data_IF_010750962232
#
_entry.id   IF_010750962232
#
_cell.length_a   1.000
_cell.length_b   1.000
_cell.length_c   1.000
_cell.angle_alpha   90.00
_cell.angle_beta   90.00
_cell.angle_gamma   90.00
#
_symmetry.space_group_name_H-M   'P 1'
#
loop_
_entity.id
_entity.type
_entity.pdbx_description
1 polymer ?
#
# COMPACT_ATOMS: atom_id res chain seq x y z
N UNK A 1 -0.72 3.76 -11.76
CA UNK A 1 -0.30 3.55 -10.50
C UNK A 1 0.64 4.01 -9.50
N UNK A 2 0.29 4.25 -8.31
CA UNK A 2 0.73 5.36 -7.40
C UNK A 2 2.50 5.25 -7.32
N UNK A 3 3.08 6.44 -7.58
CA UNK A 3 4.56 6.73 -7.64
C UNK A 3 4.85 6.85 -6.16
N UNK A 4 4.13 6.71 -4.83
CA UNK A 4 4.88 7.04 -3.47
C UNK A 4 3.95 6.84 -2.53
N UNK A 5 4.58 6.28 -1.67
CA UNK A 5 3.53 5.94 0.27
C UNK A 5 3.60 7.30 0.38
N UNK A 6 2.67 7.68 0.92
CA UNK A 6 1.83 8.96 1.53
C UNK A 6 1.86 8.35 3.34
N UNK A 7 1.75 9.28 4.35
CA UNK A 7 1.81 8.49 5.32
C UNK A 7 1.03 9.60 6.37
N UNK A 8 0.26 8.97 7.02
CA UNK A 8 -0.36 9.05 8.29
C UNK A 8 0.36 9.61 9.64
N UNK A 9 0.11 10.81 10.04
CA UNK A 9 0.91 11.13 11.12
C UNK A 9 -0.47 12.09 12.47
N UNK A 10 -0.25 11.55 13.29
CA UNK A 10 -0.78 11.57 14.79
C UNK A 10 -0.19 12.46 15.49
N UNK A 11 -1.38 13.42 15.90
CA UNK A 11 -0.66 14.63 17.27
C UNK A 11 0.00 13.76 18.17
N UNK A 12 -0.89 12.32 18.88
CA UNK A 12 -0.29 12.00 19.86
C UNK A 12 1.23 11.26 19.93
N UNK A 13 1.36 10.61 18.20
CA UNK A 13 2.26 9.86 18.18
C UNK A 13 3.49 10.86 17.62
N UNK A 14 3.34 11.89 16.99
CA UNK A 14 4.12 12.95 16.72
C UNK A 14 5.54 13.12 17.14
N UNK A 15 6.07 12.95 18.14
CA UNK A 15 7.09 12.99 18.88
C UNK A 15 7.90 11.72 18.27
N UNK A 16 7.04 10.70 18.31
CA UNK A 16 8.25 9.34 17.87
C UNK A 16 8.21 9.55 16.61
N UNK A 17 7.28 9.95 15.67
CA UNK A 17 7.41 10.33 14.25
C UNK A 17 8.11 11.18 13.23
N UNK A 18 8.52 12.39 14.55
CA UNK A 18 9.23 13.13 13.94
C UNK A 18 10.86 12.78 13.01
N UNK A 19 11.17 11.58 13.95
CA UNK A 19 12.68 10.90 13.38
C UNK A 19 12.78 10.20 12.21
N UNK A 20 11.96 9.53 11.76
CA UNK A 20 11.52 8.34 10.66
C UNK A 20 11.22 9.29 9.45
N UNK A 21 10.08 10.48 10.30
CA UNK A 21 9.57 11.40 8.69
C UNK A 21 10.89 12.38 8.62
N UNK A 22 11.46 12.84 9.29
CA UNK A 22 13.26 13.87 9.10
C UNK A 22 14.29 12.15 7.85
N UNK A 23 13.84 11.76 8.41
CA UNK A 23 14.77 10.76 7.62
C UNK A 23 14.75 9.93 6.31
N UNK A 24 13.14 10.80 5.65
CA UNK A 24 12.19 9.87 4.80
C UNK A 24 12.33 11.72 4.15
N UNK A 25 13.06 11.97 2.79
CA UNK A 25 12.71 12.91 2.14
C UNK A 25 11.12 12.82 1.47
N UNK A 26 10.48 14.54 1.85
CA UNK A 26 9.33 14.83 1.93
C UNK A 26 9.32 14.60 -0.01
N UNK A 27 9.96 14.97 -0.80
CA UNK A 27 10.04 15.21 -1.87
C UNK A 27 8.64 15.25 -2.56
N UNK A 28 7.72 16.07 -2.09
CA UNK A 28 6.70 16.67 -2.55
C UNK A 28 5.07 15.56 -2.38
N UNK A 29 5.71 14.39 -1.23
CA UNK A 29 4.76 13.25 -0.61
C UNK A 29 3.77 13.64 0.22
N UNK A 30 2.60 13.58 -0.05
CA UNK A 30 1.34 13.89 1.10
C UNK A 30 2.01 13.10 2.29
N UNK A 31 1.20 14.10 2.98
CA UNK A 31 0.89 13.69 4.66
C UNK A 31 -0.55 13.71 4.85
N UNK A 32 -1.09 12.37 5.54
CA UNK A 32 -2.29 12.60 5.90
C UNK A 32 -2.52 13.12 7.81
N UNK A 33 -3.43 14.02 7.95
CA UNK A 33 -3.47 14.38 9.33
C UNK A 33 -4.80 14.31 9.79
N UNK A 34 -5.27 14.38 11.05
CA UNK A 34 -6.78 14.38 11.13
C UNK A 34 -7.02 15.49 12.27
N UNK A 35 -7.46 16.00 11.84
CA UNK A 35 -7.59 17.79 13.17
C UNK A 35 -9.07 17.92 14.13
N UNK A 36 -9.89 16.30 13.68
CA UNK A 36 -10.77 16.23 14.49
C UNK A 36 -11.30 14.89 15.45
N UNK A 37 -10.20 14.31 15.98
CA UNK A 37 -9.93 13.16 16.60
C UNK A 37 -10.07 13.78 17.68
N UNK A 38 -11.51 13.34 18.60
CA UNK A 38 -11.58 13.54 19.54
C UNK A 38 -10.65 13.23 21.35
N UNK A 39 -10.17 12.42 20.88
CA UNK A 39 -9.02 11.46 21.82
C UNK A 39 -7.83 12.48 22.14
N UNK A 40 -7.86 13.10 20.69
CA UNK A 40 -6.31 14.09 21.05
C UNK A 40 -6.92 15.57 21.73
N UNK A 41 -8.13 15.54 21.20
CA UNK A 41 -8.20 17.36 22.25
C UNK A 41 -8.15 17.21 23.46
N UNK A 42 -8.01 18.33 24.00
CA UNK A 42 -7.19 18.39 25.29
C UNK A 42 -5.90 20.03 25.38
N UNK A 43 -5.95 20.44 27.05
CA UNK A 43 -5.16 21.91 27.15
C UNK A 43 -3.90 21.85 25.90
N UNK A 44 -4.08 22.85 25.39
CA UNK A 44 -3.19 23.22 24.34
C UNK A 44 -3.05 22.41 23.17
N UNK A 45 -4.16 22.02 22.50
CA UNK A 45 -4.23 21.10 21.15
C UNK A 45 -4.38 21.91 19.97
N UNK A 46 -4.76 23.34 20.09
CA UNK A 46 -4.21 23.77 18.43
C UNK A 46 -2.98 24.60 18.85
N UNK A 47 -2.36 24.70 19.56
CA UNK A 47 -0.93 25.33 19.54
C UNK A 47 -0.26 23.70 19.27
N UNK A 48 -0.46 22.62 19.73
CA UNK A 48 0.64 21.47 19.64
C UNK A 48 -0.05 21.18 17.79
N UNK A 49 -0.85 21.23 17.60
CA UNK A 49 -1.52 20.95 15.77
C UNK A 49 -0.56 21.81 15.00
N UNK A 50 -0.69 23.41 15.56
CA UNK A 50 -0.28 24.59 14.71
C UNK A 50 1.22 23.87 14.61
N UNK A 51 2.23 23.58 15.75
CA UNK A 51 3.60 23.30 15.98
C UNK A 51 3.84 22.21 14.67
N UNK A 52 3.13 21.27 15.10
CA UNK A 52 3.21 19.65 13.96
C UNK A 52 3.39 20.21 12.59
N UNK A 53 2.03 20.68 12.01
CA UNK A 53 1.85 21.32 10.83
C UNK A 53 2.93 22.46 10.42
N UNK A 54 3.33 23.08 11.20
CA UNK A 54 4.87 23.68 10.93
C UNK A 54 5.77 23.14 10.82
N UNK A 55 5.70 22.00 11.34
CA UNK A 55 7.18 21.29 11.39
C UNK A 55 6.80 20.63 10.16
N UNK A 56 5.75 19.95 10.10
CA UNK A 56 5.37 19.17 8.45
C UNK A 56 6.03 20.17 7.61
N UNK A 57 5.33 20.89 7.17
CA UNK A 57 5.38 21.83 5.74
C UNK A 57 7.24 22.68 6.13
N UNK A 58 7.39 22.76 6.96
CA UNK A 58 9.08 23.16 7.13
C UNK A 58 9.77 22.14 6.80
N UNK A 59 9.06 20.44 6.77
CA UNK A 59 10.13 19.65 5.99
C UNK A 59 10.12 19.43 4.65
N UNK A 60 9.13 20.31 3.92
CA UNK A 60 8.61 20.13 2.70
C UNK A 60 7.41 18.91 2.81
N UNK A 61 7.05 18.40 3.61
CA UNK A 61 5.36 18.21 3.03
C UNK A 61 3.93 18.26 2.90
N UNK A 62 3.47 17.94 1.96
CA UNK A 62 2.24 18.62 1.82
C UNK A 62 1.08 17.81 2.25
N UNK A 63 0.46 18.76 3.55
CA UNK A 63 -0.43 18.82 4.53
C UNK A 63 -1.52 18.08 3.98
N UNK A 64 -2.36 17.10 3.62
CA UNK A 64 -3.72 16.75 3.31
C UNK A 64 -4.40 16.69 5.15
N UNK A 65 -4.99 17.54 5.43
CA UNK A 65 -6.11 17.56 6.52
C UNK A 65 -7.22 17.39 6.76
N UNK A 66 -7.85 16.10 7.41
CA UNK A 66 -9.26 15.76 7.84
C UNK A 66 -9.87 16.79 8.84
N UNK A 67 -11.15 17.51 8.24
CA UNK A 67 -11.48 18.08 9.26
C UNK A 67 -13.09 17.62 9.28
N UNK A 68 -13.45 18.46 10.47
CA UNK A 68 -15.16 18.61 10.64
C UNK A 68 -15.84 19.79 10.62
N UNK A 69 -16.93 20.65 10.31
CA UNK A 69 -17.03 21.73 10.87
C UNK A 69 -16.99 22.38 11.69
N UNK A 70 -16.41 21.58 13.20
CA UNK A 70 -16.21 21.95 14.52
C UNK A 70 -14.50 22.53 14.28
N UNK A 71 -13.90 21.85 13.33
CA UNK A 71 -12.30 22.01 13.36
C UNK A 71 -11.92 23.82 13.44
N UNK A 72 -12.69 24.06 12.27
CA UNK A 72 -12.07 25.93 12.24
C UNK A 72 -12.03 26.76 13.40
N UNK A 73 -13.17 26.41 14.10
CA UNK A 73 -13.32 26.89 15.58
C UNK A 73 -12.49 26.92 16.84
N UNK A 74 -11.89 25.24 16.73
CA UNK A 74 -10.60 25.16 17.43
C UNK A 74 -9.74 25.92 17.46
N UNK A 75 -9.71 26.62 16.37
CA UNK A 75 -7.93 27.33 16.00
C UNK A 75 -8.62 28.43 15.69
N UNK A 76 -9.54 29.16 16.51
CA UNK A 76 -10.33 30.73 16.74
C UNK A 76 -10.57 31.02 15.57
N UNK A 77 -11.03 30.27 14.24
CA UNK A 77 -11.27 30.50 12.57
C UNK A 77 -12.75 30.65 12.50
N UNK A 78 -13.46 30.93 11.51
CA UNK A 78 -15.17 31.43 11.18
C UNK A 78 -14.85 30.57 9.99
N UNK A 79 -13.94 29.52 9.64
CA UNK A 79 -14.56 29.59 8.24
C UNK A 79 -13.37 28.65 8.09
N UNK A 80 -13.60 27.63 7.54
CA UNK A 80 -12.66 26.13 6.96
C UNK A 80 -11.83 26.54 6.06
N UNK A 81 -12.30 27.60 5.40
CA UNK A 81 -11.45 28.02 3.74
C UNK A 81 -10.48 28.89 4.13
N UNK A 82 -10.30 29.14 5.75
CA UNK A 82 -9.07 29.68 6.34
C UNK A 82 -7.77 28.97 6.83
N UNK A 83 -8.30 27.38 7.37
CA UNK A 83 -7.37 26.74 7.48
C UNK A 83 -5.78 26.25 6.77
N UNK A 84 -6.00 25.99 5.59
CA UNK A 84 -5.09 25.90 4.81
C UNK A 84 -4.16 27.29 5.27
N UNK A 85 -4.19 28.36 4.46
CA UNK A 85 -3.60 29.68 5.56
C UNK A 85 -2.85 29.74 6.53
N UNK A 86 -3.78 29.07 7.74
CA UNK A 86 -3.24 29.66 9.01
C UNK A 86 -2.64 28.32 9.66
N UNK A 87 -2.51 27.21 8.90
CA UNK A 87 -2.05 25.91 9.19
C UNK A 87 -0.65 25.32 8.32
N UNK A 88 -0.77 26.30 7.12
CA UNK A 88 0.02 25.77 6.33
C UNK A 88 -0.02 24.50 5.31
N UNK A 89 -1.59 24.09 5.27
CA UNK A 89 -2.15 23.10 4.51
C UNK A 89 -2.26 23.15 3.05
N UNK A 90 -1.73 21.90 2.48
CA UNK A 90 -1.89 21.86 1.41
C UNK A 90 -3.53 21.32 0.59
N UNK A 91 -4.22 21.14 1.15
CA UNK A 91 -5.43 21.10 1.29
C UNK A 91 -6.37 20.36 2.09
N UNK A 92 -7.70 19.94 2.34
CA UNK A 92 -8.80 19.44 3.36
C UNK A 92 -9.46 18.44 3.06
N UNK A 93 -9.56 17.35 3.91
CA UNK A 93 -10.42 15.98 3.76
C UNK A 93 -11.63 16.75 4.67
N UNK A 94 -12.84 16.65 3.64
CA UNK A 94 -14.20 17.11 4.17
C UNK A 94 -14.75 15.89 4.73
N UNK A 95 -14.86 15.84 6.36
CA UNK A 95 -15.60 14.55 6.91
C UNK A 95 -16.60 15.12 7.07
N UNK A 96 -17.61 14.86 8.37
CA UNK A 96 -19.15 15.52 9.02
C UNK A 96 -19.26 16.81 8.46
N UNK A 97 -20.66 17.11 8.76
CA UNK A 97 -21.01 18.49 8.55
C UNK A 97 -20.77 19.64 7.61
N UNK A 98 -19.93 18.88 6.35
CA UNK A 98 -20.22 19.88 5.46
C UNK A 98 -21.08 19.70 4.17
N UNK A 99 -21.97 20.59 3.53
CA UNK A 99 -23.45 20.30 2.84
C UNK A 99 -22.03 20.16 1.37
N UNK A 100 -22.92 19.52 0.14
CA UNK A 100 -22.15 19.42 -1.59
C UNK A 100 -21.86 20.96 -1.55
N UNK A 101 -22.44 22.27 -1.57
CA UNK A 101 -22.67 23.23 -2.24
C UNK A 101 -21.22 24.28 -1.41
N UNK A 102 -21.07 23.41 -0.08
CA UNK A 102 -19.99 24.09 0.56
C UNK A 102 -18.99 23.46 -0.12
N UNK A 103 -18.63 21.98 -0.02
CA UNK A 103 -17.54 21.08 -0.57
C UNK A 103 -17.10 21.85 -1.87
N UNK A 104 -18.25 21.94 -3.37
CA UNK A 104 -17.84 22.59 -3.93
C UNK A 104 -17.02 23.82 -4.13
N UNK A 105 -17.85 24.95 -3.02
CA UNK A 105 -17.04 25.94 -3.19
C UNK A 105 -16.03 25.88 -2.49
N UNK A 106 -15.13 25.11 -1.50
CA UNK A 106 -13.84 24.71 -0.73
C UNK A 106 -13.42 24.52 -2.50
N UNK A 107 -13.81 23.04 -2.85
CA UNK A 107 -12.94 22.88 -4.17
C UNK A 107 -12.64 23.57 -5.06
N UNK A 108 -13.34 25.05 -5.58
CA UNK A 108 -12.86 25.94 -6.63
C UNK A 108 -11.56 26.47 -6.04
N UNK A 109 -11.56 26.64 -4.84
CA UNK A 109 -10.58 27.10 -4.52
C UNK A 109 -9.28 26.14 -3.97
N UNK A 110 -8.95 25.49 -3.70
CA UNK A 110 -7.94 24.62 -3.17
C UNK A 110 -8.55 22.63 -3.31
N UNK A 111 -7.30 22.44 -3.20
CA UNK A 111 -7.43 20.68 -3.12
C UNK A 111 -8.32 20.21 -2.34
N UNK A 112 -9.30 19.16 -2.13
CA UNK A 112 -9.86 19.11 -1.36
C UNK A 112 -10.58 17.23 -1.70
N UNK A 113 -10.51 16.48 -0.29
CA UNK A 113 -11.04 15.17 -0.19
C UNK A 113 -12.17 15.07 0.19
N UNK A 114 -13.12 13.91 -0.38
CA UNK A 114 -14.52 13.66 0.09
C UNK A 114 -14.14 11.86 0.41
N UNK A 115 -14.99 11.48 1.30
CA UNK A 115 -14.86 9.79 1.45
C UNK A 115 -15.95 9.54 0.72
N UNK A 116 -14.74 8.51 -0.06
CA UNK A 116 -14.96 7.69 -0.99
C UNK A 116 -16.29 6.69 -0.81
N UNK A 117 -16.61 6.14 0.14
CA UNK A 117 -17.22 5.30 0.56
C UNK A 117 -18.85 5.66 0.30
N UNK A 118 -18.89 7.29 1.24
CA UNK A 118 -20.31 8.07 0.38
C UNK A 118 -20.51 8.72 -0.17
N UNK A 119 -19.59 9.14 -1.06
CA UNK A 119 -19.78 9.52 -2.27
C UNK A 119 -20.68 9.33 -3.33
N UNK A 120 -22.16 10.13 -4.07
CA UNK A 120 -22.30 9.61 -4.35
C UNK A 120 -22.34 9.79 -6.29
N UNK A 121 -22.48 8.98 -7.46
CA UNK A 121 -22.52 9.71 -8.59
C UNK A 121 -22.59 10.85 -8.91
N UNK A 122 -23.79 11.22 -8.21
CA UNK A 122 -24.00 13.17 -8.57
C UNK A 122 -23.07 14.06 -8.29
N UNK A 123 -22.60 13.28 -6.54
CA UNK A 123 -21.79 13.76 -5.99
C UNK A 123 -20.53 14.21 -6.62
N UNK A 124 -20.16 13.44 -7.02
CA UNK A 124 -18.76 12.59 -7.76
C UNK A 124 -18.72 14.05 -8.90
N UNK A 125 -19.71 13.79 -9.84
CA UNK A 125 -19.71 14.78 -10.95
C UNK A 125 -19.52 16.66 -10.36
N UNK A 126 -20.56 16.72 -9.67
CA UNK A 126 -20.42 18.12 -8.90
C UNK A 126 -19.59 18.37 -8.56
N UNK A 127 -18.68 17.49 -7.96
CA UNK A 127 -17.31 18.03 -7.01
C UNK A 127 -16.29 17.64 -8.07
N UNK A 128 -16.31 17.20 -9.09
CA UNK A 128 -15.14 17.41 -10.03
C UNK A 128 -15.35 18.56 -11.00
N UNK A 129 -16.54 18.93 -11.21
CA UNK A 129 -16.88 20.31 -11.95
C UNK A 129 -16.33 21.43 -11.22
N UNK A 130 -16.84 21.47 -10.04
CA UNK A 130 -16.42 22.04 -9.01
C UNK A 130 -14.82 22.74 -9.27
N UNK A 131 -13.95 22.00 -9.14
CA UNK A 131 -12.40 22.12 -8.21
C UNK A 131 -11.49 20.78 -9.24
N UNK A 132 -10.57 21.45 -10.13
CA UNK A 132 -9.53 20.75 -10.73
C UNK A 132 -8.52 19.50 -9.90
N UNK A 133 -8.56 19.50 -8.32
CA UNK A 133 -8.00 18.97 -7.68
C UNK A 133 -8.57 18.29 -6.50
N UNK A 134 -9.91 17.29 -6.94
CA UNK A 134 -10.54 16.39 -5.72
C UNK A 134 -10.04 15.35 -5.81
N UNK A 135 -10.31 15.00 -4.73
CA UNK A 135 -9.48 13.38 -3.88
C UNK A 135 -10.71 12.32 -3.36
N UNK A 136 -11.22 11.37 -3.64
CA UNK A 136 -11.95 10.76 -2.50
C UNK A 136 -10.89 10.02 -2.01
N UNK A 137 -10.77 9.62 -1.22
CA UNK A 137 -10.77 8.66 -0.20
C UNK A 137 -11.24 8.20 0.74
N UNK A 138 -10.81 6.49 0.34
CA UNK A 138 -11.52 5.20 1.26
C UNK A 138 -10.77 5.43 2.89
N UNK A 139 -11.82 5.76 3.28
CA UNK A 139 -11.15 5.88 5.03
C UNK A 139 -10.65 4.25 5.24
N UNK A 140 -9.28 4.38 6.61
CA UNK A 140 -8.69 3.21 6.99
C UNK A 140 -10.01 2.57 8.10
N UNK A 141 -10.17 1.51 8.79
CA UNK A 141 -10.98 0.35 9.57
C UNK A 141 -10.14 0.50 10.73
N UNK A 142 -10.32 0.57 11.46
CA UNK A 142 -9.46 0.56 13.23
C UNK A 142 -10.54 -1.03 13.88
N UNK A 143 -11.20 -1.14 13.42
CA UNK A 143 -12.54 -2.17 14.31
C UNK A 143 -12.03 -3.62 13.07
N UNK A 144 -11.07 -4.60 13.36
CA UNK A 144 -11.50 -5.97 12.65
C UNK A 144 -12.60 -6.10 12.06
N UNK A 145 -12.62 -6.82 11.15
CA UNK A 145 -14.07 -7.29 10.49
C UNK A 145 -14.98 -5.67 9.65
N UNK A 146 -14.34 -4.60 9.84
CA UNK A 146 -15.03 -3.59 9.46
C UNK A 146 -14.12 -2.73 7.97
N UNK A 147 -13.35 -3.58 7.85
CA UNK A 147 -12.89 -3.53 6.72
C UNK A 147 -14.02 -3.49 5.28
N UNK A 148 -13.26 -2.37 4.07
CA UNK A 148 -14.30 -2.36 3.08
C UNK A 148 -14.04 -4.06 2.08
N UNK A 149 -14.82 -5.02 1.74
CA UNK A 149 -15.14 -5.76 0.74
C UNK A 149 -14.32 -5.46 -0.70
N UNK A 150 -13.42 -6.31 -1.11
CA UNK A 150 -12.69 -6.18 -2.24
C UNK A 150 -13.93 -5.71 -3.39
N UNK A 151 -15.21 -6.09 -3.87
CA UNK A 151 -15.79 -5.78 -4.95
C UNK A 151 -16.60 -4.37 -4.88
N UNK A 152 -16.58 -3.81 -3.77
CA UNK A 152 -17.11 -2.76 -3.18
C UNK A 152 -15.86 -1.32 -3.28
N UNK A 153 -14.96 -1.89 -2.90
CA UNK A 153 -13.53 -0.75 -3.40
C UNK A 153 -13.89 -0.65 -4.74
N UNK A 154 -13.40 -1.92 -5.58
CA UNK A 154 -13.59 -1.78 -6.93
C UNK A 154 -15.15 -1.48 -7.59
N UNK A 155 -15.72 -0.83 -7.24
CA UNK A 155 -17.00 -0.61 -7.95
C UNK A 155 -16.80 0.63 -7.31
N UNK A 156 -17.22 1.48 -6.13
CA UNK A 156 -16.72 2.55 -6.10
C UNK A 156 -15.37 3.35 -6.90
N UNK A 157 -14.52 2.89 -6.37
CA UNK A 157 -12.96 3.30 -7.67
C UNK A 157 -13.50 3.63 -8.67
N UNK A 158 -14.19 2.48 -9.63
CA UNK A 158 -14.27 2.94 -10.79
C UNK A 158 -15.08 3.95 -11.19
N UNK A 159 -16.09 4.00 -10.39
CA UNK A 159 -17.43 5.07 -10.50
C UNK A 159 -16.90 6.57 -10.45
N UNK A 160 -16.38 6.99 -9.26
CA UNK A 160 -15.31 7.82 -8.61
C UNK A 160 -14.53 8.19 -9.82
N UNK A 161 -13.58 7.41 -10.22
CA UNK A 161 -12.61 7.91 -11.37
C UNK A 161 -13.31 8.16 -12.92
N UNK A 162 -14.24 7.67 -13.04
CA UNK A 162 -14.84 7.98 -14.36
C UNK A 162 -15.60 9.16 -13.84
N UNK A 163 -15.52 9.71 -12.96
CA UNK A 163 -16.28 11.04 -12.92
C UNK A 163 -15.00 12.05 -12.93
N UNK A 164 -14.06 11.62 -12.62
CA UNK A 164 -12.61 12.39 -12.82
C UNK A 164 -11.95 12.60 -12.37
N UNK A 165 -12.18 12.34 -10.97
CA UNK A 165 -11.76 12.09 -9.16
C UNK A 165 -10.73 11.30 -9.44
N UNK A 166 -9.21 11.66 -8.64
CA UNK A 166 -8.58 10.98 -8.12
C UNK A 166 -8.83 9.73 -6.95
N UNK A 167 -8.80 8.66 -6.39
CA UNK A 167 -8.91 7.64 -5.98
C UNK A 167 -7.86 7.36 -4.95
N UNK A 168 -7.93 7.36 -3.91
CA UNK A 168 -6.74 7.63 -2.42
C UNK A 168 -7.39 6.21 -1.92
N UNK A 169 -6.22 5.27 -0.83
CA UNK A 169 -6.71 4.16 0.07
C UNK A 169 -5.79 4.33 0.79
N UNK A 170 -5.69 3.40 2.04
CA UNK A 170 -4.83 3.01 2.85
C UNK A 170 -4.43 1.80 3.27
N UNK A 171 -3.07 1.25 3.63
CA UNK A 171 -2.77 0.13 3.94
C UNK A 171 -2.25 0.12 4.92
N UNK A 172 -2.21 -1.05 5.65
CA UNK A 172 -1.85 -0.82 7.62
C UNK A 172 -0.17 -1.08 7.49
N UNK A 173 -0.05 -0.24 8.78
CA UNK A 173 1.52 -0.39 9.18
C UNK A 173 2.19 -1.77 9.49
N UNK A 174 3.32 -1.89 9.87
CA UNK A 174 4.23 -3.28 10.74
C UNK A 174 5.08 -3.01 11.29
N UNK A 175 5.15 -1.46 11.58
CA UNK A 175 6.13 -1.85 13.08
C UNK A 175 5.21 -0.95 14.10
N UNK A 176 4.97 0.35 13.59
CA UNK A 176 4.26 0.83 15.13
C UNK A 176 2.72 1.32 14.47
N UNK A 177 1.84 0.38 15.02
CA UNK A 177 0.24 0.15 14.62
C UNK A 177 -0.30 1.10 15.54
N UNK A 178 -1.50 1.66 15.22
CA UNK A 178 -2.55 2.74 16.09
C UNK A 178 -3.15 2.75 17.26
N UNK A 179 -3.31 2.67 18.00
CA UNK A 179 -4.28 2.64 19.27
C UNK A 179 -5.36 3.06 18.95
N UNK A 180 -6.68 2.53 19.63
CA UNK A 180 -6.01 1.91 20.87
C UNK A 180 -6.97 0.29 20.79
N UNK A 181 -6.89 0.00 19.44
CA UNK A 181 -7.00 -1.37 18.99
C UNK A 181 -5.71 -2.23 18.32
N UNK A 182 -4.59 -1.45 18.03
CA UNK A 182 -2.98 -1.98 17.25
C UNK A 182 -3.48 -3.18 16.65
N UNK A 183 -4.80 -3.08 15.77
CA UNK A 183 -4.98 -4.24 14.53
C UNK A 183 -4.76 -3.93 13.01
N UNK A 184 -3.86 -2.71 12.97
CA UNK A 184 -3.65 -2.15 11.85
C UNK A 184 -4.86 -0.89 11.17
N UNK A 185 -4.43 -0.75 10.04
CA UNK A 185 -5.23 0.02 9.92
C UNK A 185 -5.18 0.68 8.42
N UNK A 186 -6.10 -0.58 8.03
CA UNK A 186 -6.20 -1.22 6.14
C UNK A 186 -7.70 -0.22 5.83
N UNK A 187 -7.74 -0.17 4.40
CA UNK A 187 -8.96 -0.07 3.36
C UNK A 187 -9.57 -1.37 3.35
N UNK A 188 -8.88 -2.02 2.80
CA UNK A 188 -9.43 -3.60 2.66
C UNK A 188 -9.36 -4.37 3.92
N UNK A 189 -10.25 -4.97 4.34
CA UNK A 189 -10.34 -6.04 5.63
C UNK A 189 -9.10 -7.17 4.80
N UNK A 190 -8.97 -7.37 3.81
CA UNK A 190 -8.49 -8.64 3.54
C UNK A 190 -6.59 -8.54 3.71
N UNK A 191 -6.53 -7.12 4.02
CA UNK A 191 -5.26 -5.99 4.44
C UNK A 191 -4.53 -6.60 5.44
N UNK A 192 -5.74 -6.48 6.75
CA UNK A 192 -5.53 -6.65 8.00
C UNK A 192 -4.41 -7.57 8.19
N UNK A 193 -3.21 -7.43 8.81
CA UNK A 193 -1.91 -8.32 8.72
C UNK A 193 -1.18 -8.57 7.47
N UNK A 194 -1.80 -8.13 6.87
CA UNK A 194 -1.14 -8.39 5.11
C UNK A 194 0.43 -7.60 5.47
N UNK A 195 1.41 -7.86 4.65
CA UNK A 195 2.26 -6.56 4.63
C UNK A 195 2.46 -5.23 4.33
N UNK A 196 3.13 -4.33 4.37
CA UNK A 196 2.62 -3.12 3.38
C UNK A 196 2.85 -3.08 2.21
N UNK A 197 3.66 -3.68 1.89
CA UNK A 197 4.06 -4.20 0.45
C UNK A 197 3.25 -4.66 -0.18
N UNK A 198 2.59 -5.91 0.40
CA UNK A 198 1.55 -6.43 -0.35
C UNK A 198 0.36 -6.08 -0.57
N UNK A 199 -0.28 -5.28 0.39
CA UNK A 199 -1.59 -4.45 0.52
C UNK A 199 -1.07 -3.50 -0.60
N UNK A 200 0.00 -2.53 -0.62
CA UNK A 200 0.18 -1.61 -1.72
C UNK A 200 0.63 -2.23 -3.20
N UNK A 201 0.64 -3.54 -3.10
CA UNK A 201 0.98 -3.82 -4.32
C UNK A 201 -0.56 -3.92 -4.98
N UNK A 202 -1.21 -4.57 -4.42
CA UNK A 202 -2.62 -5.18 -4.79
C UNK A 202 -3.09 -4.00 -4.75
N UNK A 203 -3.49 -3.04 -4.17
CA UNK A 203 -4.47 -1.67 -4.31
C UNK A 203 -3.71 -1.03 -5.44
N UNK A 204 -2.92 -1.26 -5.92
CA UNK A 204 -2.45 -0.63 -7.20
C UNK A 204 -2.38 -1.59 -8.18
N UNK A 205 -2.38 -2.93 -8.35
CA UNK A 205 -2.64 -3.65 -9.22
C UNK A 205 -3.93 -3.98 -9.43
N UNK A 206 -4.62 -4.51 -8.84
CA UNK A 206 -6.21 -4.61 -8.52
C UNK A 206 -7.19 -3.54 -8.60
N UNK A 207 -7.04 -2.80 -8.02
CA UNK A 207 -8.13 -1.73 -7.82
C UNK A 207 -7.92 -0.12 -8.40
N UNK A 208 -6.05 -0.11 -8.62
CA UNK A 208 -6.20 1.16 -9.99
C UNK A 208 -6.26 2.46 -9.01
N UNK A 209 -5.96 2.35 -8.00
CA UNK A 209 -6.03 3.62 -6.95
C UNK A 209 -4.92 4.47 -7.45
N UNK A 210 -4.72 5.93 -6.95
CA UNK A 210 -4.24 6.70 -7.49
C UNK A 210 -3.28 7.16 -6.62
N UNK A 211 -3.62 6.82 -5.18
CA UNK A 211 -2.47 7.46 -4.16
C UNK A 211 -2.74 6.60 -2.81
N UNK A 212 -1.71 6.22 -2.10
CA UNK A 212 -1.60 5.09 -1.21
C UNK A 212 -1.31 5.95 -0.15
N UNK A 213 -1.83 5.91 0.72
CA UNK A 213 -1.25 6.37 2.10
C UNK A 213 -1.33 5.15 3.30
N UNK A 214 -0.17 4.81 4.14
CA UNK A 214 0.25 4.56 5.56
C UNK A 214 -0.66 4.52 6.50
N UNK A 215 -1.94 3.94 7.23
CA UNK A 215 -2.89 4.37 7.68
C UNK A 215 -2.36 4.53 9.09
N UNK A 216 -1.50 2.97 9.48
CA UNK A 216 -0.70 3.63 10.84
C UNK A 216 0.23 4.26 10.98
N UNK A 217 0.75 4.52 12.13
CA UNK A 217 1.91 5.35 12.42
C UNK A 217 3.43 5.08 11.74
N UNK A 218 3.58 3.85 11.93
CA UNK A 218 4.67 3.01 11.51
C UNK A 218 5.36 2.58 10.53
N UNK A 219 5.57 2.63 9.21
CA UNK A 219 5.96 1.60 8.47
C UNK A 219 7.41 1.03 8.15
N UNK A 220 8.09 0.00 8.50
CA UNK A 220 9.03 -0.48 8.39
C UNK A 220 10.23 0.53 7.22
N UNK A 221 11.41 0.62 7.69
CA UNK A 221 12.44 1.21 6.26
C UNK A 221 12.27 -0.13 5.76
N UNK A 222 12.35 -1.19 5.53
CA UNK A 222 12.39 -2.22 4.63
C UNK A 222 11.27 -2.60 3.64
N UNK A 223 10.11 -2.08 4.45
CA UNK A 223 8.79 -2.28 3.51
C UNK A 223 8.84 -0.72 2.77
N UNK A 224 9.39 0.71 3.53
CA UNK A 224 9.65 1.73 2.85
C UNK A 224 10.53 1.53 1.19
N UNK A 225 11.53 0.85 1.57
CA UNK A 225 12.37 0.61 0.15
C UNK A 225 11.80 0.15 -0.49
N UNK A 226 11.31 -1.63 -0.22
CA UNK A 226 10.44 -2.27 -1.29
C UNK A 226 8.92 -1.57 -2.02
N UNK A 227 8.89 -0.51 -1.55
CA UNK A 227 7.22 0.14 -1.95
C UNK A 227 8.17 1.01 -3.25
N UNK A 228 9.00 2.15 -2.41
CA UNK A 228 9.62 2.57 -3.99
C UNK A 228 10.36 1.93 -4.19
N UNK A 229 10.73 1.14 -4.60
CA UNK A 229 11.67 0.21 -5.98
C UNK A 229 10.84 -0.26 -6.58
N UNK A 230 9.54 -0.57 -6.25
CA UNK A 230 8.27 -1.02 -6.62
C UNK A 230 7.81 -0.13 -7.64
N UNK A 231 7.62 1.36 -7.28
CA UNK A 231 7.22 2.41 -7.43
C UNK A 231 8.27 3.10 -8.65
N UNK A 232 8.92 3.35 -8.36
CA UNK A 232 10.64 3.08 -9.81
C UNK A 232 10.63 2.67 -10.50
N UNK A 233 11.18 1.36 -10.27
CA UNK A 233 11.52 0.33 -11.44
C UNK A 233 10.67 -0.51 -12.22
N UNK A 234 9.46 -0.45 -11.43
CA UNK A 234 7.97 -1.40 -12.09
C UNK A 234 8.55 -2.86 -12.02
N UNK A 235 9.39 -3.16 -11.18
CA UNK A 235 9.48 -4.55 -10.77
C UNK A 235 9.02 -4.83 -9.50
N UNK A 236 8.14 -6.40 -9.14
CA UNK A 236 7.61 -5.91 -8.08
C UNK A 236 8.46 -6.56 -7.12
N UNK A 237 8.95 -6.51 -6.00
CA UNK A 237 9.77 -7.31 -4.83
C UNK A 237 8.99 -8.33 -4.62
N UNK A 238 9.40 -9.30 -4.52
CA UNK A 238 8.78 -10.80 -3.83
C UNK A 238 9.25 -11.08 -2.35
N UNK A 239 9.45 -11.00 -1.50
CA UNK A 239 10.01 -11.51 -0.38
C UNK A 239 9.94 -13.30 -0.11
N UNK A 240 10.65 -13.94 -0.49
CA UNK A 240 11.16 -15.25 -0.68
C UNK A 240 12.22 -15.45 0.42
N UNK A 241 11.77 -16.63 0.98
CA UNK A 241 13.13 -17.56 1.89
C UNK A 241 13.57 -18.56 0.56
N UNK A 242 15.10 -18.33 0.44
CA UNK A 242 15.51 -19.56 -0.63
C UNK A 242 16.32 -20.45 0.20
N UNK A 243 16.51 -21.36 -0.23
CA UNK A 243 17.30 -22.47 0.24
C UNK A 243 18.70 -21.85 -0.21
N UNK A 244 19.65 -22.36 0.86
CA UNK A 244 21.06 -21.52 0.68
C UNK A 244 21.70 -22.05 -0.89
N UNK A 245 21.68 -22.95 -1.33
CA UNK A 245 21.89 -23.62 -2.77
C UNK A 245 20.96 -22.32 -4.01
N UNK A 246 20.38 -21.59 -4.14
CA UNK A 246 19.40 -20.85 -4.38
C UNK A 246 19.71 -19.88 -4.15
N UNK A 247 20.42 -18.81 -3.64
CA UNK A 247 20.49 -17.44 -2.46
C UNK A 247 21.24 -17.06 -3.93
N UNK A 248 21.61 -17.32 -4.91
CA UNK A 248 22.44 -16.19 -6.10
C UNK A 248 20.72 -16.42 -7.50
N UNK A 249 19.65 -16.32 -6.86
CA UNK A 249 18.35 -15.91 -7.38
C UNK A 249 18.04 -14.49 -7.04
N UNK A 250 18.26 -14.17 -5.88
CA UNK A 250 17.94 -12.98 -5.02
C UNK A 250 18.81 -11.93 -6.50
N UNK A 251 17.55 -10.77 -6.12
CA UNK A 251 18.05 -9.71 -6.91
C UNK A 251 18.19 -9.57 -8.60
N UNK A 252 17.72 -10.49 -9.07
CA UNK A 252 17.63 -11.09 -10.56
C UNK A 252 16.03 -10.84 -11.06
N UNK A 253 15.83 -10.34 -12.12
CA UNK A 253 14.57 -10.15 -12.37
C UNK A 253 14.46 -10.38 -13.44
N UNK A 254 12.92 -11.40 -13.27
CA UNK A 254 12.17 -12.02 -14.03
C UNK A 254 10.97 -11.42 -14.72
N UNK A 255 10.21 -12.29 -15.74
CA UNK A 255 9.50 -11.81 -16.10
C UNK A 255 8.29 -13.22 -16.18
N UNK A 256 6.96 -12.65 -15.71
CA UNK A 256 6.05 -13.45 -15.97
C UNK A 256 5.61 -14.13 -17.36
N UNK A 257 5.68 -15.53 -17.35
CA UNK A 257 5.64 -15.61 -19.03
C UNK A 257 4.13 -15.38 -19.95
N UNK A 258 4.10 -14.43 -20.42
CA UNK A 258 2.27 -14.27 -21.40
C UNK A 258 1.76 -15.84 -21.19
N UNK A 259 1.75 -17.17 -21.36
CA UNK A 259 1.57 -18.60 -21.28
C UNK A 259 1.34 -19.23 -19.89
N UNK A 260 1.51 -18.26 -18.97
CA UNK A 260 1.26 -18.66 -17.36
C UNK A 260 0.40 -18.97 -17.05
N UNK A 261 -0.27 -20.00 -16.44
CA UNK A 261 -1.32 -20.60 -15.97
C UNK A 261 -1.94 -19.89 -14.80
N UNK A 262 -3.26 -20.27 -14.42
CA UNK A 262 -3.68 -19.50 -13.03
C UNK A 262 -2.78 -19.98 -12.04
N UNK A 263 -3.06 -20.96 -12.26
CA UNK A 263 -2.31 -21.74 -10.85
C UNK A 263 -0.46 -21.43 -10.49
N UNK A 264 0.31 -21.13 -11.76
CA UNK A 264 1.28 -21.13 -11.51
C UNK A 264 1.76 -19.21 -12.06
N UNK A 265 2.92 -19.33 -11.44
CA UNK A 265 3.80 -18.11 -12.50
C UNK A 265 5.20 -18.97 -13.31
N UNK A 266 5.09 -18.80 -14.45
CA UNK A 266 6.58 -19.17 -15.10
C UNK A 266 7.37 -18.04 -15.18
N UNK A 267 8.80 -18.35 -14.87
CA UNK A 267 9.67 -17.53 -15.19
C UNK A 267 10.22 -17.17 -16.87
N UNK A 268 10.03 -16.45 -17.24
CA UNK A 268 10.40 -16.47 -18.51
C UNK A 268 12.03 -16.47 -18.93
N UNK A 269 13.15 -16.31 -17.97
CA UNK A 269 14.24 -16.30 -18.17
C UNK A 269 14.65 -17.72 -17.99
N UNK A 270 14.25 -18.60 -16.65
CA UNK A 270 14.95 -19.71 -16.64
C UNK A 270 14.48 -20.55 -17.84
N UNK A 271 13.54 -20.81 -18.71
CA UNK A 271 13.73 -21.08 -20.01
C UNK A 271 14.96 -21.28 -20.83
N UNK A 272 15.82 -20.19 -20.98
CA UNK A 272 17.08 -19.73 -21.08
C UNK A 272 18.04 -20.91 -20.43
N UNK A 273 18.06 -21.18 -19.37
CA UNK A 273 18.89 -21.66 -18.48
C UNK A 273 18.32 -23.22 -18.12
N UNK A 274 17.03 -23.82 -18.78
CA UNK A 274 16.85 -24.88 -18.63
C UNK A 274 17.27 -25.77 -19.63
N UNK A 275 17.59 -24.81 -21.48
CA UNK A 275 18.51 -25.37 -22.63
C UNK A 275 19.77 -25.04 -22.54
N UNK A 276 20.40 -24.55 -21.69
CA UNK A 276 21.99 -24.63 -21.30
C UNK A 276 22.54 -24.66 -20.39
N UNK A 277 21.78 -24.50 -19.13
CA UNK A 277 22.25 -25.08 -18.19
C UNK A 277 22.83 -26.59 -17.36
N UNK A 278 23.09 -27.11 -16.55
CA UNK A 278 23.57 -28.24 -15.61
C UNK A 278 22.38 -28.66 -15.36
N UNK A 279 21.48 -29.82 -15.63
CA UNK A 279 20.76 -30.53 -15.50
C UNK A 279 20.94 -30.68 -13.38
N UNK A 280 19.37 -30.20 -13.16
CA UNK A 280 18.89 -30.24 -11.65
C UNK A 280 18.88 -31.61 -11.02
N UNK A 281 19.51 -31.89 -9.90
CA UNK A 281 19.91 -32.85 -9.08
C UNK A 281 17.94 -33.04 -8.83
N UNK A 282 17.07 -34.17 -8.30
CA UNK A 282 16.27 -33.98 -7.63
C UNK A 282 16.82 -33.57 -6.13
N UNK A 283 15.96 -32.89 -5.57
CA UNK A 283 16.22 -32.84 -4.00
C UNK A 283 15.04 -31.97 -3.81
N UNK A 284 14.78 -32.13 -2.24
CA UNK A 284 13.25 -31.24 -1.77
C UNK A 284 12.17 -31.23 -2.43
N UNK A 285 11.72 -32.81 -2.99
CA UNK A 285 10.67 -32.17 -3.88
C UNK A 285 9.54 -33.01 -2.82
N UNK A 286 8.58 -31.88 -2.19
CA UNK A 286 7.51 -32.03 -0.99
C UNK A 286 6.32 -31.51 -2.09
N UNK A 287 5.62 -31.17 -1.24
CA UNK A 287 3.80 -30.43 -1.51
C UNK A 287 4.46 -28.90 -1.69
N UNK A 288 3.59 -28.55 -2.96
CA UNK A 288 3.38 -27.73 -3.41
C UNK A 288 2.71 -26.57 -3.37
N UNK A 289 2.97 -26.38 -2.02
CA UNK A 289 1.87 -25.21 -1.59
C UNK A 289 1.87 -23.68 -2.36
N UNK A 290 0.62 -22.95 -1.86
CA UNK A 290 0.67 -21.55 -2.26
C UNK A 290 1.76 -20.50 -1.41
N UNK A 291 2.78 -19.96 -2.82
CA UNK A 291 4.02 -19.44 -2.42
C UNK A 291 5.21 -20.59 -2.43
N UNK A 292 5.15 -21.22 -3.25
CA UNK A 292 6.33 -22.04 -2.88
C UNK A 292 7.10 -21.73 -4.14
N UNK A 293 7.94 -21.81 -4.39
CA UNK A 293 9.23 -21.32 -5.69
C UNK A 293 9.75 -22.71 -5.48
N UNK A 294 9.24 -23.34 -6.90
CA UNK A 294 9.97 -24.37 -7.54
C UNK A 294 10.79 -23.80 -8.81
N UNK A 295 11.59 -25.49 -8.79
CA UNK A 295 12.52 -25.78 -10.15
C UNK A 295 12.50 -27.10 -10.26
N UNK A 296 12.26 -27.35 -11.84
CA UNK A 296 12.24 -28.48 -12.38
C UNK A 296 13.61 -29.43 -12.11
N UNK A 297 13.60 -30.57 -12.12
CA UNK A 297 14.74 -31.32 -11.59
C UNK A 297 14.66 -32.13 -13.02
N UNK A 298 16.11 -33.15 -13.20
CA UNK A 298 16.30 -33.82 -14.41
C UNK A 298 15.26 -34.70 -14.93
N UNK A 299 14.61 -35.53 -14.15
CA UNK A 299 13.32 -36.05 -14.20
C UNK A 299 12.50 -35.31 -15.48
N UNK A 300 11.91 -34.22 -15.81
CA UNK A 300 11.20 -33.65 -16.57
C UNK A 300 12.41 -33.12 -17.75
N UNK A 301 13.31 -33.97 -17.90
CA UNK A 301 13.89 -33.54 -19.06
C UNK A 301 14.32 -32.02 -19.56
N UNK A 302 14.32 -31.44 -20.90
CA UNK A 302 14.14 -30.83 -21.26
C UNK A 302 14.07 -29.33 -20.05
N UNK A 303 12.88 -29.95 -19.42
CA UNK A 303 12.20 -28.52 -18.71
C UNK A 303 13.44 -28.51 -17.44
N UNK A 304 14.06 -29.07 -17.05
CA UNK A 304 15.22 -29.21 -15.68
C UNK A 304 15.57 -27.74 -15.68
N UNK A 305 15.83 -27.42 -14.64
CA UNK A 305 16.26 -25.58 -14.17
C UNK A 305 15.14 -24.85 -15.00
N UNK A 306 13.59 -25.12 -15.14
CA UNK A 306 12.54 -23.90 -14.84
C UNK A 306 12.15 -23.98 -13.77
N UNK A 307 12.05 -22.67 -13.64
CA UNK A 307 11.56 -21.67 -11.82
C UNK A 307 9.97 -21.54 -12.43
N UNK A 308 9.18 -21.63 -11.32
CA UNK A 308 8.00 -21.13 -11.34
C UNK A 308 8.07 -20.62 -9.93
N UNK A 309 6.28 -20.38 -9.41
CA UNK A 309 6.01 -19.26 -8.45
C UNK A 309 4.70 -20.47 -8.53
N UNK A 310 4.47 -20.55 -7.28
CA UNK A 310 2.82 -21.80 -7.13
C UNK A 310 1.65 -20.33 -6.59
N UNK A 311 0.72 -20.74 -7.39
CA UNK A 311 -0.56 -19.52 -6.84
C UNK A 311 -1.28 -20.32 -6.26
N UNK A 312 -1.73 -21.33 -6.19
CA UNK A 312 -3.12 -22.63 -5.44
C UNK A 312 -2.00 -24.05 -5.75
N UNK A 313 -2.42 -24.49 -4.35
CA UNK A 313 -1.49 -25.97 -3.84
C UNK A 313 -1.69 -26.72 -4.95
N UNK A 314 -0.67 -27.33 -5.05
CA UNK A 314 -0.59 -28.61 -5.96
C UNK A 314 0.45 -30.28 -4.69
N UNK A 315 -0.21 -30.82 -5.51
CA UNK A 315 0.39 -32.35 -5.10
C UNK A 315 1.92 -32.20 -5.22
N UNK A 316 2.83 -32.94 -4.12
CA UNK A 316 4.12 -33.35 -4.28
C UNK A 316 4.51 -34.15 -5.70
N UNK A 317 5.60 -34.20 -6.35
CA UNK A 317 6.12 -34.49 -7.87
C UNK A 317 7.80 -34.51 -7.50
N UNK A 318 8.03 -35.91 -7.29
CA UNK A 318 9.10 -36.00 -7.69
C UNK A 318 10.10 -35.30 -8.82
N UNK A 319 9.66 -34.91 -9.48
CA UNK A 319 10.27 -34.16 -10.78
C UNK A 319 10.44 -32.84 -10.34
N UNK A 320 10.26 -32.13 -9.29
CA UNK A 320 9.85 -31.04 -8.69
C UNK A 320 10.25 -30.86 -7.29
N UNK A 321 11.56 -29.82 -7.29
CA UNK A 321 12.60 -30.02 -6.34
C UNK A 321 11.86 -28.06 -5.64
N UNK A 322 11.41 -27.90 -4.27
CA UNK A 322 11.23 -27.06 -3.59
C UNK A 322 12.29 -26.37 -3.50
N UNK A 323 12.12 -25.04 -3.59
CA UNK A 323 13.74 -24.67 -3.86
C UNK A 323 13.24 -22.86 -2.84
N UNK A 324 12.50 -22.95 -2.50
CA UNK A 324 12.17 -21.79 -1.32
C UNK A 324 10.29 -21.22 -1.18
N UNK A 325 9.73 -20.28 -0.25
CA UNK A 325 8.82 -20.05 0.08
C UNK A 325 8.69 -18.04 -0.06
N UNK A 326 7.77 -17.77 -0.21
CA UNK A 326 7.21 -16.67 -0.22
C UNK A 326 6.84 -16.08 1.68
N UNK A 327 7.47 -15.52 2.18
CA UNK A 327 6.77 -15.10 3.80
C UNK A 327 5.40 -15.14 3.84
N UNK A 328 4.80 -15.30 4.51
CA UNK A 328 3.67 -15.74 4.95
C UNK A 328 2.45 -14.38 4.57
N UNK A 329 2.75 -12.94 4.96
CA UNK A 329 2.52 -12.16 5.42
C UNK A 329 1.96 -11.23 4.08
N UNK A 330 3.21 -11.89 2.64
CA UNK A 330 3.40 -11.23 1.41
C UNK A 330 2.39 -12.37 0.24
N UNK A 331 1.50 -12.99 0.66
CA UNK A 331 1.27 -14.36 -0.36
C UNK A 331 0.04 -13.60 -1.32
N UNK A 332 -0.42 -12.22 -0.90
CA UNK A 332 -1.05 -11.53 -1.80
C UNK A 332 -0.34 -11.27 -2.79
N UNK A 333 1.13 -10.81 -2.91
CA UNK A 333 1.88 -10.76 -4.03
C UNK A 333 1.76 -11.96 -5.27
N UNK A 334 1.30 -12.87 -5.18
CA UNK A 334 0.90 -13.91 -6.37
C UNK A 334 0.35 -13.21 -7.20
N UNK A 335 -1.26 -12.70 -6.70
CA UNK A 335 -1.67 -12.27 -7.66
C UNK A 335 -1.35 -11.15 -7.89
N UNK A 336 -0.72 -10.33 -7.72
CA UNK A 336 -0.10 -8.96 -8.25
C UNK A 336 0.68 -9.31 -9.41
N UNK A 337 1.51 -10.59 -9.36
CA UNK A 337 2.17 -11.29 -10.56
C UNK A 337 1.65 -11.15 -11.84
N UNK A 338 0.75 -10.57 -12.57
CA UNK A 338 0.29 -10.51 -13.84
C UNK A 338 1.22 -11.02 -14.89
N UNK A 339 0.68 -11.68 -16.36
CA UNK A 339 1.44 -11.86 -17.55
C UNK A 339 2.31 -10.63 -17.95
N UNK A 340 3.41 -10.89 -18.12
CA UNK A 340 4.06 -9.83 -18.45
C UNK A 340 5.05 -9.08 -17.73
N UNK A 341 4.02 -9.05 -16.69
CA UNK A 341 5.01 -8.17 -15.22
C UNK A 341 6.50 -8.57 -15.20
N UNK A 342 7.13 -7.49 -14.77
CA UNK A 342 8.53 -8.14 -13.57
C UNK A 342 8.37 -7.65 -12.32
N UNK A 343 9.03 -8.94 -11.71
CA UNK A 343 9.31 -9.40 -10.58
C UNK A 343 10.45 -9.51 -10.26
N UNK A 344 11.14 -9.60 -8.59
CA UNK A 344 12.69 -9.89 -8.32
C UNK A 344 12.18 -10.85 -6.73
N UNK A 345 13.07 -11.46 -6.91
CA UNK A 345 13.13 -12.30 -5.47
C UNK A 345 14.04 -11.77 -4.73
N UNK A 346 13.36 -11.47 -3.36
CA UNK A 346 14.42 -10.41 -2.58
C UNK A 346 14.51 -11.48 -0.73
N UNK A 347 15.09 -11.04 -0.45
CA UNK A 347 15.45 -11.77 1.30
C UNK A 347 14.18 -11.12 2.08
N UNK A 348 13.54 -12.00 2.68
CA UNK A 348 12.70 -11.24 3.59
C UNK A 348 13.28 -10.78 5.22
N UNK A 349 12.44 -9.70 5.17
CA UNK A 349 13.46 -8.81 6.62
C UNK A 349 13.72 -9.31 7.33
N UNK A 350 14.33 -9.55 8.93
CA UNK A 350 14.88 -10.36 9.63
C UNK A 350 13.71 -10.67 10.28
N UNK A 351 12.82 -9.61 10.85
CA UNK A 351 11.54 -10.13 11.62
C UNK A 351 11.05 -10.91 10.82
N UNK A 352 10.71 -11.39 9.33
CA UNK A 352 10.08 -12.50 8.86
C UNK A 352 10.55 -13.62 8.85
N UNK A 353 12.02 -13.34 9.06
CA UNK A 353 12.91 -14.35 9.04
C UNK A 353 13.04 -15.28 10.09
N UNK A 354 12.58 -14.82 11.31
CA UNK A 354 12.87 -14.82 12.41
C UNK A 354 11.80 -15.69 12.90
N UNK A 355 10.32 -15.24 12.04
CA UNK A 355 8.90 -15.89 12.45
C UNK A 355 9.05 -16.99 11.95
N UNK A 356 9.86 -17.53 10.81
CA UNK A 356 9.58 -18.70 9.61
C UNK A 356 10.57 -19.82 10.84
N UNK A 357 11.13 -19.30 11.66
CA UNK A 357 12.00 -20.56 12.62
C UNK A 357 11.14 -21.18 13.80
#
# INVERSE_FOLDING_TARGET
>A
MPDFLGRSVYLTEFEKQKAPLAASPAGGAPVFISLHIGEEFGPGYADRARAMCRWLSGQGWRILADVSEVTAPLFGLDDAAQLPEALGLWGLRLDDGFSLDEACALAARMPIAVNASTTTPAQAAALAAAGPEVIAIHNFYPRPETGLDPEFLQESTRMLQAAGMQVYAFIPGDQQLRGPLYAGLPTLEAHRGAAPLAAFADLAVHYGVDGIFAGDPGVSPYEQAQIARFCTEKVLPVPVELEPAHRGLYGKVFTCRPDSPQGLVRFQESRAYAKAGPPAEPAGCGARLRGTVTMDNRLYGRYSGEIQLVRQDLPADGRVNVIGRVAPRYQLLMDCIQRGSRFCMVPPSAKEAADAL
#
